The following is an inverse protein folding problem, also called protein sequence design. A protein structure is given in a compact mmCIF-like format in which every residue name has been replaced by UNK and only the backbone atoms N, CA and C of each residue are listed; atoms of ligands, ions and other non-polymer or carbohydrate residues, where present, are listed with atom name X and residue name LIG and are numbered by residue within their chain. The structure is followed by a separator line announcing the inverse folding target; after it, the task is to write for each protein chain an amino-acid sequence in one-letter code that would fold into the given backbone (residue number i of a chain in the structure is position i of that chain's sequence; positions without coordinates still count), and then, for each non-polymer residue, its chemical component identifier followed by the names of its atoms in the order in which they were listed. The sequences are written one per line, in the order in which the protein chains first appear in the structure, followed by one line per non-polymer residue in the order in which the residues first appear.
data_IF_450421600246
#
_entry.id   IF_450421600246
#
_cell.length_a   1.000
_cell.length_b   1.000
_cell.length_c   1.000
_cell.angle_alpha   90.00
_cell.angle_beta   90.00
_cell.angle_gamma   90.00
#
_symmetry.space_group_name_H-M   'P 1'
#
loop_
_entity.id
_entity.type
_entity.pdbx_description
1 polymer ?
#
# COMPACT_ATOMS: atom_id res chain seq x y z
N UNK A 1 31.41 -31.06 9.82
CA UNK A 1 31.96 -30.52 8.62
C UNK A 1 30.64 -29.73 8.22
N UNK A 2 30.93 -28.02 9.16
CA UNK A 2 30.04 -27.61 8.73
C UNK A 2 29.15 -26.97 7.00
N UNK A 3 28.10 -26.74 6.65
CA UNK A 3 28.69 -26.71 5.29
C UNK A 3 28.28 -25.62 5.16
N UNK A 4 29.28 -24.32 4.22
CA UNK A 4 29.00 -23.52 4.31
C UNK A 4 27.25 -22.92 3.40
N UNK A 5 26.71 -22.07 3.84
CA UNK A 5 25.15 -21.55 3.44
C UNK A 5 25.70 -21.03 1.92
N UNK A 6 24.70 -21.20 0.70
CA UNK A 6 24.60 -21.64 -0.79
C UNK A 6 25.05 -19.41 -0.20
N UNK A 7 26.02 -18.81 -1.28
CA UNK A 7 26.50 -17.93 -1.58
C UNK A 7 25.35 -17.05 -2.18
N UNK A 8 24.12 -16.55 -1.62
CA UNK A 8 23.34 -15.93 -2.63
C UNK A 8 23.67 -14.82 -3.52
N UNK A 9 24.05 -14.89 -4.58
CA UNK A 9 24.11 -14.21 -5.94
C UNK A 9 23.47 -12.53 -5.41
N UNK A 10 25.07 -11.43 -5.30
CA UNK A 10 24.89 -10.48 -4.79
C UNK A 10 23.79 -9.89 -5.75
N UNK A 11 23.62 -10.15 -7.39
CA UNK A 11 22.39 -10.13 -8.52
C UNK A 11 20.90 -10.38 -7.71
N UNK A 12 21.07 -11.26 -7.67
CA UNK A 12 19.75 -12.32 -7.08
C UNK A 12 19.07 -11.62 -5.77
N UNK A 13 20.05 -10.58 -5.15
CA UNK A 13 19.30 -9.87 -3.53
C UNK A 13 19.27 -8.00 -4.11
N UNK A 14 19.57 -7.82 -5.26
CA UNK A 14 19.81 -6.02 -5.31
C UNK A 14 18.89 -6.16 -7.06
N UNK A 15 18.68 -7.40 -7.34
CA UNK A 15 17.74 -7.51 -8.86
C UNK A 15 16.50 -6.53 -8.77
N UNK A 16 15.75 -5.86 -7.89
CA UNK A 16 14.47 -4.80 -7.71
C UNK A 16 15.24 -4.02 -8.43
N UNK A 17 16.76 -3.30 -7.75
CA UNK A 17 17.26 -2.58 -7.97
C UNK A 17 17.59 -1.99 -9.05
N UNK A 18 18.44 -3.33 -9.77
CA UNK A 18 18.76 -3.10 -10.75
C UNK A 18 17.56 -2.96 -11.69
N UNK A 19 16.75 -3.39 -11.92
CA UNK A 19 15.61 -3.20 -13.04
C UNK A 19 14.96 -1.55 -13.11
N UNK A 20 14.75 -1.28 -11.38
CA UNK A 20 14.23 0.76 -11.86
C UNK A 20 15.80 1.08 -12.10
N UNK A 21 17.11 0.97 -11.83
CA UNK A 21 18.11 1.28 -12.74
C UNK A 21 17.80 1.05 -14.25
N UNK A 22 17.53 0.37 -14.53
CA UNK A 22 17.56 -0.08 -15.86
C UNK A 22 16.07 0.56 -16.76
N UNK A 23 15.05 1.05 -16.00
CA UNK A 23 13.95 1.44 -16.28
C UNK A 23 13.76 2.89 -16.62
N UNK A 24 14.90 3.35 -14.97
CA UNK A 24 15.15 5.12 -14.91
C UNK A 24 16.23 5.62 -16.47
N UNK A 25 17.03 4.66 -16.98
CA UNK A 25 17.95 4.69 -18.17
C UNK A 25 17.22 4.77 -19.30
N UNK A 26 16.29 3.58 -19.23
CA UNK A 26 15.43 3.39 -20.48
C UNK A 26 14.57 5.28 -20.67
N UNK A 27 13.79 5.24 -19.62
CA UNK A 27 13.35 6.51 -19.71
C UNK A 27 13.79 7.58 -19.93
N UNK A 28 15.17 8.16 -19.42
CA UNK A 28 15.71 9.05 -19.65
C UNK A 28 16.14 9.12 -20.83
N UNK A 29 16.95 8.45 -21.83
CA UNK A 29 17.18 8.25 -22.99
C UNK A 29 16.16 8.47 -24.21
N UNK A 30 14.91 7.82 -24.02
CA UNK A 30 13.75 7.84 -24.58
C UNK A 30 13.39 9.48 -24.50
N UNK A 31 13.14 9.81 -23.60
CA UNK A 31 12.53 11.35 -23.46
C UNK A 31 13.46 12.53 -23.78
N UNK A 32 14.73 11.79 -24.09
CA UNK A 32 16.19 12.89 -24.85
C UNK A 32 15.88 12.53 -26.34
N UNK A 33 15.50 11.28 -26.45
CA UNK A 33 15.18 11.09 -27.61
C UNK A 33 13.91 11.84 -28.28
N UNK A 34 13.22 11.85 -27.79
CA UNK A 34 11.36 12.30 -28.56
C UNK A 34 11.96 13.97 -28.01
N UNK A 35 12.44 14.00 -27.62
CA UNK A 35 12.13 16.21 -27.35
C UNK A 35 13.85 16.72 -28.19
N UNK A 36 14.90 15.70 -28.64
CA UNK A 36 15.43 16.24 -29.98
C UNK A 36 14.63 16.04 -30.46
N UNK A 37 14.10 14.68 -31.43
CA UNK A 37 13.10 15.03 -32.33
C UNK A 37 11.82 16.08 -32.37
N UNK A 38 10.83 16.23 -31.78
CA UNK A 38 10.47 17.31 -31.22
C UNK A 38 10.89 18.52 -31.38
N UNK A 39 12.25 19.41 -31.39
CA UNK A 39 13.14 20.43 -31.41
C UNK A 39 12.73 21.23 -30.13
N UNK A 40 12.59 20.26 -29.35
CA UNK A 40 11.94 21.10 -27.69
C UNK A 40 13.46 22.03 -27.55
N UNK A 41 13.08 23.44 -27.04
CA UNK A 41 14.34 24.18 -26.65
C UNK A 41 15.31 23.67 -25.78
N UNK A 42 14.23 23.05 -24.78
CA UNK A 42 15.07 22.36 -23.03
C UNK A 42 14.73 21.63 -23.00
N UNK A 43 15.06 20.39 -23.35
CA UNK A 43 15.11 18.81 -22.94
C UNK A 43 15.34 18.55 -21.76
N UNK A 44 16.32 19.04 -21.24
CA UNK A 44 16.39 18.84 -20.02
C UNK A 44 15.09 18.66 -19.20
N UNK A 45 14.64 20.04 -19.31
CA UNK A 45 13.13 19.60 -17.97
C UNK A 45 12.62 18.22 -18.18
N UNK A 46 12.06 17.69 -19.61
CA UNK A 46 11.04 17.09 -20.01
C UNK A 46 12.23 15.62 -19.11
N UNK A 47 13.23 15.66 -19.35
CA UNK A 47 14.36 14.52 -19.09
C UNK A 47 14.22 14.26 -17.55
N UNK A 48 14.88 15.59 -16.68
CA UNK A 48 14.30 15.51 -15.03
C UNK A 48 13.02 15.17 -14.96
N UNK A 49 11.83 15.60 -15.40
CA UNK A 49 10.20 14.83 -15.34
C UNK A 49 10.32 13.05 -15.11
N UNK A 50 10.98 13.21 -16.36
CA UNK A 50 10.90 11.24 -16.84
C UNK A 50 11.43 10.73 -15.66
N UNK A 51 12.58 11.17 -15.34
CA UNK A 51 13.23 10.73 -14.11
C UNK A 51 12.58 10.35 -12.90
N UNK A 52 12.27 11.97 -12.68
CA UNK A 52 11.31 12.17 -11.24
C UNK A 52 10.48 11.16 -11.25
N UNK A 53 9.57 10.91 -12.17
CA UNK A 53 7.98 10.13 -12.55
C UNK A 53 8.14 9.08 -12.60
N UNK A 54 9.79 8.39 -13.08
CA UNK A 54 9.80 7.24 -13.17
C UNK A 54 9.81 6.36 -11.71
N UNK A 55 8.84 5.45 -11.18
CA UNK A 55 9.04 4.51 -10.23
C UNK A 55 9.04 3.16 -10.76
N UNK A 56 9.19 2.44 -9.30
CA UNK A 56 9.93 1.41 -8.92
C UNK A 56 8.56 -0.03 -9.57
N UNK A 57 7.30 0.99 -9.43
CA UNK A 57 6.00 0.77 -10.10
C UNK A 57 5.17 1.29 -10.70
N UNK A 58 4.51 0.91 -11.44
CA UNK A 58 3.30 1.64 -12.73
C UNK A 58 3.05 2.68 -12.01
N UNK A 59 2.14 2.15 -11.09
CA UNK A 59 1.34 2.99 -10.17
C UNK A 59 2.01 4.31 -9.68
N UNK A 60 3.32 3.86 -8.89
CA UNK A 60 3.85 4.64 -8.67
C UNK A 60 4.44 5.82 -9.69
N UNK A 61 4.08 5.65 -10.56
CA UNK A 61 4.47 6.25 -11.58
C UNK A 61 3.67 6.92 -12.18
N UNK A 62 2.49 6.75 -11.84
CA UNK A 62 0.95 7.38 -12.36
C UNK A 62 0.92 8.53 -11.23
N UNK A 63 1.12 7.93 -10.16
CA UNK A 63 0.65 9.12 -8.49
C UNK A 63 1.45 10.12 -9.39
N UNK A 64 2.96 9.81 -8.98
CA UNK A 64 4.29 11.11 -9.20
C UNK A 64 3.64 11.88 -10.29
N UNK A 65 3.44 11.02 -11.82
CA UNK A 65 3.29 11.96 -12.75
C UNK A 65 2.09 13.16 -12.26
N UNK A 66 0.80 12.29 -11.81
CA UNK A 66 -0.20 13.28 -11.90
C UNK A 66 0.57 14.22 -10.43
N UNK A 67 0.86 13.90 -9.56
CA UNK A 67 1.66 14.87 -8.44
C UNK A 67 2.23 16.15 -8.94
N UNK A 68 3.26 15.55 -9.52
CA UNK A 68 4.19 16.34 -10.50
C UNK A 68 3.42 17.37 -11.98
N UNK A 69 2.24 16.76 -12.44
CA UNK A 69 2.07 17.81 -13.26
C UNK A 69 0.90 18.67 -12.78
N UNK A 70 -0.12 18.35 -11.87
CA UNK A 70 -0.53 18.86 -10.95
C UNK A 70 0.05 20.40 -10.09
N UNK A 71 1.06 19.91 -9.16
CA UNK A 71 2.12 20.92 -8.19
C UNK A 71 2.69 21.62 -9.58
N UNK A 72 3.01 21.38 -10.55
CA UNK A 72 3.31 22.50 -11.95
C UNK A 72 2.67 23.16 -12.19
N UNK A 73 1.22 22.98 -12.38
CA UNK A 73 0.22 23.86 -12.91
C UNK A 73 0.21 24.79 -12.32
N UNK A 74 -0.57 23.93 -10.77
CA UNK A 74 -0.94 24.99 -9.54
C UNK A 74 0.25 26.06 -9.38
N UNK A 75 2.12 25.51 -9.33
CA UNK A 75 3.02 26.68 -9.25
C UNK A 75 3.30 28.01 -10.25
N UNK A 76 2.74 27.64 -11.54
CA UNK A 76 2.65 28.05 -12.51
C UNK A 76 1.75 29.52 -12.78
N UNK A 77 0.72 28.40 -12.50
CA UNK A 77 -0.28 29.48 -12.30
C UNK A 77 -0.35 30.52 -10.99
N UNK A 78 0.04 30.20 -9.84
CA UNK A 78 0.28 31.11 -8.73
C UNK A 78 1.71 32.13 -9.45
N UNK A 79 2.47 31.57 -9.76
CA UNK A 79 3.85 32.06 -9.71
C UNK A 79 3.69 33.29 -10.52
N UNK A 80 2.82 32.63 -11.62
CA UNK A 80 2.09 33.57 -12.52
C UNK A 80 1.68 34.84 -12.45
N UNK A 81 0.57 34.43 -11.70
CA UNK A 81 -0.17 35.39 -10.79
C UNK A 81 0.46 36.35 -10.08
N UNK A 82 1.32 36.03 -9.04
CA UNK A 82 2.19 37.15 -8.58
C UNK A 82 3.22 37.68 -9.63
N UNK A 83 3.86 37.48 -10.82
CA UNK A 83 4.36 37.78 -11.33
C UNK A 83 4.00 38.98 -11.85
N UNK A 84 2.17 38.97 -12.13
CA UNK A 84 1.92 39.33 -13.27
C UNK A 84 1.41 41.04 -11.98
N UNK A 85 1.30 40.62 -10.97
CA UNK A 85 0.43 41.36 -10.07
C UNK A 85 1.93 42.45 -9.52
N UNK A 86 2.65 42.06 -8.77
CA UNK A 86 3.94 42.51 -8.01
C UNK A 86 4.89 43.04 -9.21
N UNK A 87 5.42 43.94 -8.75
CA UNK A 87 6.45 44.81 -9.64
C UNK A 87 7.86 44.16 -8.73
N UNK A 88 9.09 43.65 -9.03
CA UNK A 88 9.33 42.54 -8.63
C UNK A 88 11.11 43.84 -9.18
N UNK A 89 11.43 44.84 -9.32
CA UNK A 89 12.48 45.57 -10.38
C UNK A 89 14.00 45.47 -9.14
N UNK A 90 13.35 45.59 -8.14
CA UNK A 90 14.30 45.67 -6.81
C UNK A 90 14.22 44.42 -5.74
N UNK A 91 15.49 44.35 -5.18
CA UNK A 91 15.76 43.44 -3.76
C UNK A 91 14.62 43.10 -3.13
N UNK A 92 13.94 44.41 -2.60
CA UNK A 92 12.69 44.07 -1.88
C UNK A 92 11.45 43.60 -2.26
N UNK A 93 11.16 44.22 -3.32
CA UNK A 93 9.99 43.78 -4.51
C UNK A 93 10.05 42.28 -4.65
N UNK A 94 11.29 42.21 -4.67
CA UNK A 94 11.42 40.71 -5.20
C UNK A 94 11.35 39.55 -3.89
N UNK A 95 11.72 40.18 -2.92
CA UNK A 95 11.47 39.42 -1.44
C UNK A 95 9.85 39.75 -1.30
N UNK A 96 9.20 40.45 -1.06
CA UNK A 96 7.91 40.04 -1.26
C UNK A 96 7.17 39.25 -2.00
N UNK A 97 7.53 39.17 -3.25
CA UNK A 97 6.85 38.40 -4.34
C UNK A 97 7.34 36.93 -3.75
N UNK A 98 8.45 36.76 -3.86
CA UNK A 98 9.04 35.32 -3.01
C UNK A 98 8.34 35.22 -1.77
N UNK A 99 7.89 35.58 -1.26
CA UNK A 99 6.99 35.59 0.50
C UNK A 99 5.73 34.86 -0.09
N UNK A 100 4.78 35.78 -1.20
CA UNK A 100 3.62 35.57 -1.27
C UNK A 100 3.34 34.52 -2.38
N UNK A 101 4.46 33.68 -3.34
CA UNK A 101 4.57 33.10 -4.18
C UNK A 101 4.65 32.19 -3.78
N UNK A 102 5.77 31.66 -2.56
CA UNK A 102 5.80 30.59 -2.13
C UNK A 102 4.83 30.27 -0.44
N UNK A 103 4.49 31.31 0.09
CA UNK A 103 3.86 31.10 1.51
C UNK A 103 2.71 29.90 1.46
N UNK A 104 1.66 30.53 0.47
CA UNK A 104 0.56 29.52 0.37
C UNK A 104 0.61 28.71 -0.18
N UNK A 105 1.63 28.55 -1.08
CA UNK A 105 2.29 27.02 -1.69
C UNK A 105 2.85 25.96 -0.67
N UNK A 106 3.65 26.35 0.16
CA UNK A 106 4.32 26.07 1.38
C UNK A 106 3.55 25.72 2.57
N UNK A 107 2.69 26.19 2.52
CA UNK A 107 1.53 25.78 3.50
C UNK A 107 0.96 24.66 2.96
N UNK A 108 -0.04 24.87 1.34
CA UNK A 108 -0.52 23.70 1.24
C UNK A 108 0.38 21.93 0.65
N UNK A 109 1.86 22.41 0.10
CA UNK A 109 2.57 21.89 0.71
C UNK A 109 3.04 21.05 1.69
N UNK A 110 2.58 21.72 3.24
CA UNK A 110 2.99 20.72 4.28
C UNK A 110 1.41 19.95 4.38
N UNK A 111 0.45 20.59 3.67
CA UNK A 111 -1.01 19.88 4.34
C UNK A 111 -1.06 18.51 2.91
N UNK A 112 -0.56 18.56 1.79
CA UNK A 112 -0.65 17.65 0.74
C UNK A 112 1.32 17.61 -0.03
N UNK A 113 1.89 16.70 0.44
CA UNK A 113 3.08 16.68 0.42
C UNK A 113 3.81 16.13 -1.20
N UNK A 114 2.84 15.86 -2.07
CA UNK A 114 2.48 15.62 -3.65
C UNK A 114 2.74 17.04 -4.10
N UNK A 115 2.29 17.85 -3.58
CA UNK A 115 2.20 19.58 -4.26
C UNK A 115 4.05 20.20 -3.68
N UNK A 116 5.12 19.49 -3.82
CA UNK A 116 6.04 19.98 -3.44
C UNK A 116 6.52 20.77 -4.42
N UNK A 117 6.15 20.53 -5.80
CA UNK A 117 7.11 21.04 -6.61
C UNK A 117 6.42 22.43 -7.08
N UNK A 118 5.32 22.83 -6.80
CA UNK A 118 4.47 24.14 -6.76
C UNK A 118 5.46 24.97 -6.22
N UNK A 119 5.47 24.92 -5.13
CA UNK A 119 6.85 25.90 -4.66
C UNK A 119 8.00 26.31 -5.61
N UNK A 120 8.50 25.02 -6.06
CA UNK A 120 9.66 25.42 -7.05
C UNK A 120 9.33 25.76 -8.11
N UNK A 121 8.02 25.66 -8.94
CA UNK A 121 7.79 26.19 -9.96
C UNK A 121 7.61 27.89 -10.15
N UNK A 122 6.91 28.22 -8.78
CA UNK A 122 6.30 29.39 -8.82
C UNK A 122 7.69 30.16 -8.80
N UNK A 123 7.84 30.07 -8.01
CA UNK A 123 10.03 30.73 -8.16
C UNK A 123 10.18 30.59 -9.17
N UNK A 124 10.45 29.82 -10.09
CA UNK A 124 11.39 29.54 -11.74
C UNK A 124 10.53 30.48 -12.21
N UNK A 125 9.03 30.53 -12.00
CA UNK A 125 7.84 31.17 -13.01
C UNK A 125 8.23 32.69 -12.45
N UNK A 126 8.48 33.01 -11.67
CA UNK A 126 8.72 34.72 -10.71
C UNK A 126 10.12 35.03 -11.34
N UNK A 127 11.33 34.30 -11.59
CA UNK A 127 12.76 34.42 -11.60
C UNK A 127 12.81 34.81 -13.25
N UNK A 128 12.22 33.95 -13.96
CA UNK A 128 12.39 33.56 -15.51
C UNK A 128 12.32 34.80 -16.08
N UNK A 129 11.48 35.89 -16.59
CA UNK A 129 11.56 37.08 -16.42
C UNK A 129 12.95 37.92 -16.60
N UNK A 130 13.55 37.72 -15.75
CA UNK A 130 14.91 38.88 -15.54
C UNK A 130 16.37 37.76 -16.18
N UNK A 131 16.13 37.03 -16.96
CA UNK A 131 17.26 36.78 -17.69
C UNK A 131 16.89 36.15 -19.10
N UNK A 132 15.72 36.71 -20.05
CA UNK A 132 15.12 36.24 -21.48
C UNK A 132 13.76 36.82 -21.41
N UNK A 133 13.59 37.77 -22.85
CA UNK A 133 12.39 38.68 -23.20
C UNK A 133 11.65 37.91 -23.60
N UNK A 134 11.21 36.94 -22.48
CA UNK A 134 10.21 35.66 -23.21
C UNK A 134 8.97 36.68 -22.21
N UNK A 135 7.85 36.51 -22.87
CA UNK A 135 6.70 36.76 -21.37
C UNK A 135 6.72 35.58 -20.80
N UNK A 136 5.96 35.97 -19.35
CA UNK A 136 5.76 34.81 -18.24
C UNK A 136 5.09 33.69 -18.47
N UNK A 137 3.77 34.20 -19.02
CA UNK A 137 2.91 33.24 -19.44
C UNK A 137 3.10 32.45 -20.47
N UNK A 138 4.21 32.48 -22.03
CA UNK A 138 4.99 31.98 -22.60
C UNK A 138 5.63 31.17 -22.30
N UNK A 139 6.59 31.28 -21.04
CA UNK A 139 7.46 30.44 -20.45
C UNK A 139 7.10 29.93 -19.34
N UNK A 140 5.54 29.73 -18.76
CA UNK A 140 5.00 28.71 -18.28
C UNK A 140 4.57 27.99 -19.33
N UNK A 141 3.74 28.00 -20.26
CA UNK A 141 3.17 27.31 -21.26
C UNK A 141 4.68 26.49 -21.91
N UNK A 142 5.61 26.29 -22.34
CA UNK A 142 6.75 25.89 -22.54
C UNK A 142 6.73 24.89 -21.53
N UNK A 143 6.92 25.35 -20.49
CA UNK A 143 7.24 24.65 -19.13
C UNK A 143 6.27 23.54 -18.89
N UNK A 144 5.03 23.39 -19.06
CA UNK A 144 3.96 22.64 -18.67
C UNK A 144 3.96 21.73 -19.89
N UNK A 145 4.15 21.89 -21.46
CA UNK A 145 4.92 21.47 -22.69
C UNK A 145 6.08 20.50 -21.67
N UNK A 146 6.43 20.68 -21.51
CA UNK A 146 8.11 20.12 -21.66
C UNK A 146 7.82 19.10 -20.45
N UNK A 147 7.46 19.05 -19.56
CA UNK A 147 6.82 18.24 -18.08
C UNK A 147 5.48 17.55 -18.72
N UNK A 148 4.60 17.43 -19.55
CA UNK A 148 3.93 17.01 -20.11
C UNK A 148 4.58 15.66 -20.60
N UNK A 149 5.31 16.01 -21.64
CA UNK A 149 6.09 15.05 -22.51
C UNK A 149 7.18 14.34 -21.67
N UNK A 150 7.76 14.66 -20.47
CA UNK A 150 8.46 14.10 -19.11
C UNK A 150 7.75 12.71 -19.01
N UNK A 151 6.07 13.03 -18.58
CA UNK A 151 5.34 12.56 -17.85
C UNK A 151 5.12 11.59 -18.71
N UNK A 152 4.27 12.23 -20.14
CA UNK A 152 4.12 10.58 -20.82
C UNK A 152 5.24 9.61 -20.88
N UNK A 153 6.39 10.13 -21.45
CA UNK A 153 7.43 9.08 -21.96
C UNK A 153 7.89 8.43 -20.70
N UNK A 154 7.71 8.80 -19.56
CA UNK A 154 8.14 8.06 -18.74
C UNK A 154 7.14 7.39 -18.23
N UNK A 155 6.08 7.49 -18.08
CA UNK A 155 4.98 6.61 -18.33
C UNK A 155 4.70 5.29 -19.07
N UNK A 156 4.97 5.89 -20.05
CA UNK A 156 5.41 4.65 -21.31
C UNK A 156 6.32 3.66 -20.93
N UNK A 157 7.77 4.35 -20.55
CA UNK A 157 8.51 3.43 -20.74
C UNK A 157 8.51 2.77 -19.28
N UNK A 158 7.82 3.40 -17.95
CA UNK A 158 7.54 2.23 -16.78
C UNK A 158 6.63 0.90 -17.73
N UNK A 159 5.32 1.38 -18.44
CA UNK A 159 4.90 0.44 -19.05
C UNK A 159 5.43 -0.71 -19.81
N UNK A 160 6.51 -0.34 -20.71
CA UNK A 160 7.38 -1.29 -21.58
C UNK A 160 8.52 -1.87 -21.24
N UNK A 161 9.38 -0.80 -19.91
CA UNK A 161 10.55 -1.60 -19.35
C UNK A 161 10.53 -2.60 -18.36
N UNK A 162 10.36 -3.68 -18.63
CA UNK A 162 10.95 -4.41 -17.31
C UNK A 162 9.87 -4.56 -16.31
N UNK A 163 8.81 -4.89 -16.66
CA UNK A 163 7.54 -4.79 -15.45
C UNK A 163 8.27 -5.60 -14.19
N UNK A 164 8.24 -5.22 -13.26
CA UNK A 164 9.31 -5.77 -12.03
C UNK A 164 7.91 -6.73 -11.18
N UNK A 165 8.27 -7.88 -11.45
CA UNK A 165 7.51 -9.36 -10.99
C UNK A 165 6.31 -8.31 -10.11
N UNK A 166 5.08 -8.39 -10.34
CA UNK A 166 3.85 -8.18 -9.85
C UNK A 166 3.68 -8.98 -8.87
N UNK A 167 4.29 -10.45 -8.59
CA UNK A 167 4.19 -11.84 -7.99
C UNK A 167 4.90 -11.61 -6.73
N UNK A 168 6.57 -11.23 -6.79
CA UNK A 168 7.09 -11.29 -5.35
C UNK A 168 6.50 -9.94 -4.46
N UNK A 169 6.14 -8.44 -5.02
CA UNK A 169 5.37 -7.34 -4.37
C UNK A 169 4.33 -7.62 -3.73
N UNK A 170 3.54 -8.52 -4.94
CA UNK A 170 1.90 -9.37 -3.92
C UNK A 170 2.07 -10.41 -3.08
N UNK A 171 3.38 -11.08 -3.25
CA UNK A 171 3.97 -12.12 -2.44
C UNK A 171 4.32 -11.25 -0.61
N UNK A 172 4.73 -10.27 -0.69
CA UNK A 172 5.33 -9.75 0.62
C UNK A 172 4.03 -8.48 0.86
N UNK A 173 3.49 -8.04 -0.25
CA UNK A 173 2.59 -7.09 -0.01
C UNK A 173 0.97 -8.44 1.31
N UNK A 174 1.63 -9.75 0.46
CA UNK A 174 -0.04 -10.63 1.03
C UNK A 174 0.83 -10.46 2.84
N UNK A 175 1.89 -10.93 2.65
CA UNK A 175 2.46 -11.41 4.09
C UNK A 175 2.15 -10.71 5.03
N UNK A 176 2.63 -9.19 4.62
CA UNK A 176 2.38 -8.05 5.35
C UNK A 176 1.16 -7.78 6.07
N UNK A 177 0.05 -8.20 5.23
CA UNK A 177 -1.14 -7.78 5.55
C UNK A 177 -1.89 -9.18 6.35
N UNK A 178 -1.36 -10.52 6.62
CA UNK A 178 -1.98 -11.53 7.46
C UNK A 178 -1.15 -11.22 8.63
N UNK A 179 0.33 -10.58 8.49
CA UNK A 179 0.83 -10.93 9.63
C UNK A 179 0.23 -9.80 10.57
N UNK A 180 -0.05 -8.38 10.40
CA UNK A 180 -1.00 -7.99 11.18
C UNK A 180 -2.28 -8.53 11.25
N UNK A 181 -3.09 -9.33 10.64
CA UNK A 181 -4.36 -9.81 10.85
C UNK A 181 -4.47 -10.87 12.08
N UNK A 182 -2.99 -11.88 11.94
CA UNK A 182 -2.56 -12.71 13.10
C UNK A 182 -2.36 -11.70 14.28
N UNK A 183 -1.73 -10.47 14.29
CA UNK A 183 -1.64 -9.58 15.41
C UNK A 183 -2.63 -9.13 16.07
N UNK A 184 -3.99 -8.39 15.17
CA UNK A 184 -5.06 -8.24 16.02
C UNK A 184 -6.20 -9.41 15.98
N UNK A 185 -6.19 -11.15 15.69
CA UNK A 185 -6.62 -11.63 16.04
C UNK A 185 -6.69 -11.53 17.47
N UNK A 186 -4.92 -11.90 17.79
CA UNK A 186 -4.26 -12.37 19.26
C UNK A 186 -4.87 -11.01 20.04
N UNK A 187 -4.73 -9.82 20.06
CA UNK A 187 -5.31 -8.87 20.53
C UNK A 187 -7.41 -8.22 20.49
N UNK A 188 -7.66 -8.71 19.65
CA UNK A 188 -8.95 -8.92 20.15
C UNK A 188 -9.68 -10.40 20.86
N UNK A 189 -8.52 -11.11 20.90
CA UNK A 189 -8.85 -12.54 22.18
C UNK A 189 -8.44 -12.05 23.26
N UNK A 190 -7.31 -11.42 23.33
CA UNK A 190 -6.64 -10.96 24.25
C UNK A 190 -7.53 -9.80 25.51
N UNK A 191 -7.84 -8.99 24.10
CA UNK A 191 -9.31 -7.93 25.20
C UNK A 191 -10.67 -8.12 25.23
N UNK A 192 -11.00 -9.55 24.88
CA UNK A 192 -12.00 -10.25 25.19
C UNK A 192 -11.92 -10.87 26.25
N UNK A 193 -10.52 -11.30 27.07
CA UNK A 193 -10.20 -11.80 28.07
C UNK A 193 -10.05 -11.05 29.14
N UNK A 194 -9.84 -9.97 28.85
CA UNK A 194 -9.79 -8.56 30.04
C UNK A 194 -8.43 -8.93 30.54
N UNK A 195 -7.62 -9.29 29.37
CA UNK A 195 -5.79 -9.25 29.46
C UNK A 195 -5.35 -7.79 28.67
N UNK A 196 -6.24 -7.40 27.57
CA UNK A 196 -5.42 -5.78 26.91
C UNK A 196 -6.67 -5.20 26.84
N UNK A 197 -6.32 -4.03 26.21
CA UNK A 197 -7.07 -2.95 25.82
C UNK A 197 -7.80 -2.61 24.63
N UNK A 198 -9.22 -2.72 24.16
CA UNK A 198 -9.25 -2.17 22.77
C UNK A 198 -8.71 -1.17 22.20
N UNK A 199 -8.42 0.05 22.80
CA UNK A 199 -7.34 0.91 22.48
C UNK A 199 -5.53 0.47 21.98
N UNK A 200 -5.43 -0.67 22.28
CA UNK A 200 -3.90 -1.33 21.90
C UNK A 200 -3.83 -1.96 20.42
N UNK A 201 -5.00 -2.35 19.94
CA UNK A 201 -5.21 -2.88 18.61
C UNK A 201 -5.74 -1.65 17.79
N UNK A 202 -5.49 -0.07 17.83
CA UNK A 202 -5.78 1.27 16.97
C UNK A 202 -4.35 1.27 16.07
N UNK A 203 -3.18 1.35 16.38
CA UNK A 203 -2.00 1.48 15.57
C UNK A 203 -1.60 0.04 14.84
N UNK A 204 -2.01 -0.98 15.40
CA UNK A 204 -2.00 -2.16 14.17
C UNK A 204 -3.31 -2.23 13.17
N UNK A 205 -4.54 -1.73 13.71
CA UNK A 205 -5.50 -1.60 12.62
C UNK A 205 -4.89 -0.59 11.51
N UNK A 206 -4.63 0.66 12.08
CA UNK A 206 -4.15 1.33 10.74
C UNK A 206 -2.62 1.16 10.07
N UNK A 207 -1.78 0.30 10.94
CA UNK A 207 -0.92 -0.45 10.28
C UNK A 207 -1.74 -1.71 8.97
N UNK A 208 -2.62 -2.10 9.43
CA UNK A 208 -3.06 -2.85 8.21
C UNK A 208 -3.51 -2.46 7.49
N UNK A 209 -4.31 -1.12 7.36
CA UNK A 209 -4.83 -0.33 6.59
C UNK A 209 -4.12 -0.12 5.70
N UNK A 210 -2.79 0.60 6.18
CA UNK A 210 -1.83 1.07 5.64
C UNK A 210 -1.19 -0.02 4.43
N UNK A 211 -1.33 -1.28 4.64
CA UNK A 211 -0.79 -2.22 4.17
C UNK A 211 -2.15 -2.41 2.91
N UNK A 212 -2.93 -2.81 3.36
CA UNK A 212 -3.97 -2.94 2.46
C UNK A 212 -4.52 -2.18 1.57
N UNK A 213 -4.17 -0.77 1.57
CA UNK A 213 -4.05 0.29 0.57
C UNK A 213 -3.00 -0.16 -0.67
N UNK A 214 -1.82 -0.21 -0.23
CA UNK A 214 -0.38 -0.54 -0.37
C UNK A 214 -0.82 -1.88 -1.49
N UNK A 215 -1.68 -3.38 -1.01
CA UNK A 215 -1.41 -4.18 -1.53
C UNK A 215 -2.54 -4.00 -3.19
N UNK A 216 -3.77 -3.08 -2.61
CA UNK A 216 -4.88 -2.75 -3.34
C UNK A 216 -4.55 -1.84 -4.81
N UNK A 217 -3.24 -0.90 -4.02
CA UNK A 217 -2.37 -0.23 -5.72
C UNK A 217 -1.44 -1.14 -6.42
N UNK A 218 -0.82 -2.51 -5.89
CA UNK A 218 -0.26 -3.99 -6.36
C UNK A 218 -0.79 -4.40 -7.23
N UNK A 219 -2.29 -4.73 -6.43
CA UNK A 219 -3.00 -5.77 -7.16
C UNK A 219 -3.73 -5.09 -8.51
N UNK A 220 -3.91 -3.43 -8.74
CA UNK A 220 -4.37 -3.09 -9.18
C UNK A 220 -3.53 -2.73 -10.71
N UNK A 221 -2.09 -3.21 -10.76
CA UNK A 221 -0.96 -2.74 -11.26
C UNK A 221 -0.77 -4.35 -11.86
N UNK A 222 -1.01 -5.08 -11.23
CA UNK A 222 -0.61 -6.78 -11.51
C UNK A 222 -1.67 -7.09 -12.86
N UNK A 223 -3.27 -6.81 -12.42
CA UNK A 223 -4.26 -7.04 -12.85
C UNK A 223 -4.06 -6.15 -14.62
N UNK A 224 -3.74 -5.19 -14.46
CA UNK A 224 -3.00 -4.25 -15.76
C UNK A 224 -2.08 -4.76 -16.13
N UNK A 225 -0.88 -5.81 -15.97
CA UNK A 225 0.19 -6.07 -16.42
C UNK A 225 -0.39 -7.45 -17.21
N UNK A 226 -1.14 -8.26 -16.15
CA UNK A 226 -1.76 -9.22 -17.09
C UNK A 226 -2.61 -9.02 -18.15
N UNK A 227 -3.13 -7.88 -18.35
CA UNK A 227 -3.69 -7.57 -19.64
C UNK A 227 -3.43 -7.19 -20.73
N UNK A 228 -1.77 -6.77 -20.25
CA UNK A 228 -1.06 -6.05 -21.23
C UNK A 228 -0.01 -7.18 -21.66
N UNK A 229 0.42 -7.75 -21.00
CA UNK A 229 1.62 -9.22 -20.86
C UNK A 229 0.54 -10.86 -20.90
N UNK A 230 0.39 -11.57 -22.12
CA UNK A 230 0.21 -12.61 -21.61
C UNK A 230 0.42 -13.56 -21.53
N UNK A 231 1.97 -13.33 -20.89
CA UNK A 231 2.88 -13.95 -20.38
C UNK A 231 2.89 -14.24 -18.92
N UNK A 232 1.92 -13.31 -18.03
CA UNK A 232 1.50 -13.66 -16.52
C UNK A 232 0.32 -14.85 -16.45
N UNK A 233 0.82 -15.96 -15.40
CA UNK A 233 0.42 -17.06 -15.47
C UNK A 233 -0.75 -17.00 -14.41
N UNK A 234 -0.92 -16.02 -13.77
CA UNK A 234 -1.62 -16.34 -12.56
C UNK A 234 -2.56 -14.92 -12.00
N UNK A 235 -3.90 -15.10 -11.30
CA UNK A 235 -4.82 -13.98 -11.49
C UNK A 235 -4.46 -13.01 -10.00
N UNK A 236 -4.32 -12.13 -9.76
CA UNK A 236 -3.70 -11.69 -8.52
C UNK A 236 -5.63 -11.25 -7.96
N UNK A 237 -6.41 -11.13 -8.54
CA UNK A 237 -7.64 -10.76 -8.36
C UNK A 237 -8.43 -11.03 -6.73
N UNK A 238 -8.13 -12.80 -7.56
CA UNK A 238 -8.67 -13.71 -6.42
C UNK A 238 -8.00 -13.44 -4.74
N UNK A 239 -6.26 -13.28 -4.91
CA UNK A 239 -6.01 -13.36 -3.38
C UNK A 239 -6.22 -12.04 -2.87
N UNK A 240 -6.39 -11.20 -3.25
CA UNK A 240 -6.86 -9.71 -2.79
C UNK A 240 -8.43 -10.01 -2.75
N UNK A 241 -9.37 -10.41 -2.95
CA UNK A 241 -10.82 -10.52 -2.24
C UNK A 241 -10.65 -11.03 -1.54
N UNK A 242 -9.96 -12.15 -1.26
CA UNK A 242 -10.01 -13.11 -0.06
C UNK A 242 -9.56 -12.20 1.59
N UNK A 243 -8.27 -11.63 0.98
CA UNK A 243 -7.39 -10.43 2.33
C UNK A 243 -8.81 -9.81 2.52
N UNK A 244 -9.17 -8.87 1.49
CA UNK A 244 -9.94 -8.51 1.95
C UNK A 244 -11.58 -8.67 2.90
N UNK A 245 -11.90 -9.83 2.56
CA UNK A 245 -12.55 -10.96 2.99
C UNK A 245 -12.29 -11.26 4.46
N UNK A 246 -11.46 -11.71 4.96
CA UNK A 246 -10.19 -11.65 6.24
C UNK A 246 -10.30 -10.68 6.88
N UNK A 247 -9.95 -9.67 6.43
CA UNK A 247 -10.00 -8.05 7.28
C UNK A 247 -11.57 -7.99 7.93
N UNK A 248 -12.63 -8.06 6.36
CA UNK A 248 -13.95 -7.88 7.14
C UNK A 248 -14.35 -8.79 8.55
N UNK A 249 -13.82 -9.99 8.10
CA UNK A 249 -14.65 -11.14 9.22
C UNK A 249 -13.49 -10.57 10.58
N UNK A 250 -12.03 -9.95 10.53
CA UNK A 250 -11.63 -9.44 12.16
C UNK A 250 -12.84 -8.15 12.02
N UNK A 251 -13.02 -7.55 11.63
CA UNK A 251 -13.79 -6.32 11.97
C UNK A 251 -15.23 -6.88 12.91
N UNK A 252 -16.05 -8.00 12.57
CA UNK A 252 -16.85 -8.88 13.15
C UNK A 252 -16.30 -9.21 14.47
N UNK A 253 -15.35 -10.13 14.52
CA UNK A 253 -14.62 -10.54 15.74
C UNK A 253 -14.34 -9.53 16.73
N UNK A 254 -13.76 -8.04 15.86
CA UNK A 254 -13.37 -6.92 17.41
C UNK A 254 -14.97 -6.09 17.80
N UNK A 255 -15.60 -6.26 16.90
CA UNK A 255 -17.17 -5.48 17.14
C UNK A 255 -17.60 -6.95 18.32
N UNK A 256 -17.44 -8.20 18.37
CA UNK A 256 -17.76 -9.46 19.45
C UNK A 256 -17.17 -8.89 20.49
N UNK A 257 -15.54 -8.45 20.47
CA UNK A 257 -14.93 -8.58 21.59
C UNK A 257 -14.55 -7.30 21.85
N UNK A 258 -15.21 -6.10 21.53
CA UNK A 258 -15.12 -4.79 21.84
C UNK A 258 -14.81 -4.15 23.85
N UNK A 259 -15.65 -5.11 24.18
CA UNK A 259 -15.68 -4.92 25.69
C UNK A 259 -15.45 -6.60 26.15
N UNK A 260 -14.47 -6.62 27.47
CA UNK A 260 -13.66 -8.04 28.00
C UNK A 260 -15.50 -8.93 28.33
N UNK A 261 -15.39 -9.98 27.97
CA UNK A 261 -16.53 -11.30 28.64
C UNK A 261 -16.32 -10.91 30.16
N UNK A 262 -17.31 -11.54 30.61
CA UNK A 262 -17.86 -11.74 32.22
C UNK A 262 -16.46 -12.85 32.24
N UNK A 263 -16.18 -12.43 33.29
CA UNK A 263 -14.68 -13.62 34.47
C UNK A 263 -15.26 -14.92 34.41
N UNK A 264 -16.45 -15.46 34.28
CA UNK A 264 -17.47 -16.49 34.28
C UNK A 264 -17.04 -17.47 33.10
N UNK A 265 -17.72 -16.52 32.13
CA UNK A 265 -17.41 -17.00 30.67
C UNK A 265 -15.85 -17.05 30.31
N UNK A 266 -15.36 -15.71 30.28
CA UNK A 266 -13.42 -15.77 30.38
C UNK A 266 -12.65 -16.54 30.66
N UNK A 267 -13.18 -17.45 32.11
CA UNK A 267 -12.73 -18.02 32.47
C UNK A 267 -12.64 -20.05 32.18
N UNK A 268 -14.24 -19.83 31.50
CA UNK A 268 -14.67 -21.43 31.12
C UNK A 268 -13.91 -21.47 29.56
N UNK A 269 -14.48 -20.13 28.33
CA UNK A 269 -13.77 -20.24 27.19
C UNK A 269 -12.13 -19.94 26.77
N UNK A 270 -11.61 -19.30 28.03
CA UNK A 270 -10.00 -18.53 27.90
C UNK A 270 -8.81 -19.65 27.18
N UNK A 271 -9.48 -20.91 27.39
CA UNK A 271 -8.08 -21.94 27.01
C UNK A 271 -8.51 -22.29 25.22
N UNK A 272 -9.94 -22.21 24.94
CA UNK A 272 -10.42 -22.64 23.51
C UNK A 272 -9.84 -21.55 22.94
N UNK A 273 -10.03 -19.91 23.02
CA UNK A 273 -9.46 -18.75 22.49
C UNK A 273 -8.12 -18.39 22.31
N UNK A 274 -7.90 -18.81 23.70
CA UNK A 274 -5.90 -18.61 23.23
C UNK A 274 -5.43 -19.25 22.54
N UNK A 275 -6.24 -20.77 22.44
CA UNK A 275 -5.50 -21.79 21.61
C UNK A 275 -6.12 -21.16 19.77
N UNK A 276 -7.24 -20.62 20.04
CA UNK A 276 -7.49 -20.54 18.25
C UNK A 276 -6.63 -18.90 18.07
N UNK A 277 -6.53 -18.12 19.01
CA UNK A 277 -5.60 -17.39 18.72
C UNK A 277 -3.96 -17.99 17.57
N UNK A 278 -3.41 -18.53 18.88
CA UNK A 278 -2.47 -19.00 18.67
C UNK A 278 -2.29 -19.77 17.41
N UNK A 279 -2.81 -21.00 17.16
CA UNK A 279 -3.30 -21.44 15.50
C UNK A 279 -3.40 -20.76 14.38
N UNK A 280 -4.52 -19.71 14.88
CA UNK A 280 -4.43 -18.47 13.50
C UNK A 280 -3.23 -17.64 13.38
N UNK A 281 -2.32 -17.55 14.55
CA UNK A 281 -1.35 -16.61 14.35
C UNK A 281 -0.39 -17.32 13.29
N UNK A 282 0.24 -18.76 13.57
CA UNK A 282 1.04 -19.38 13.39
C UNK A 282 0.28 -19.58 11.65
N UNK A 283 -0.94 -20.36 11.55
CA UNK A 283 -1.29 -20.60 9.96
C UNK A 283 -1.25 -19.01 9.15
N UNK A 284 -1.37 -17.89 9.38
CA UNK A 284 -1.84 -16.47 8.85
C UNK A 284 0.11 -16.48 8.62
N UNK A 285 0.92 -16.52 9.41
CA UNK A 285 2.26 -15.98 9.40
C UNK A 285 2.91 -17.02 8.25
N UNK A 286 2.28 -18.50 8.49
CA UNK A 286 3.29 -19.45 7.79
C UNK A 286 2.78 -19.89 5.83
N UNK A 287 1.45 -19.07 5.87
CA UNK A 287 0.51 -18.71 4.83
C UNK A 287 1.39 -17.30 3.79
N UNK A 288 1.69 -16.51 4.40
CA UNK A 288 2.66 -15.41 4.32
C UNK A 288 3.86 -15.64 4.21
N UNK A 289 4.55 -16.55 4.36
CA UNK A 289 6.13 -17.23 3.88
C UNK A 289 5.84 -17.70 2.78
N UNK A 290 4.67 -18.15 2.72
CA UNK A 290 4.11 -19.58 1.30
C UNK A 290 4.07 -18.62 0.42
N UNK A 291 3.37 -17.68 0.16
CA UNK A 291 3.13 -16.69 -0.87
C UNK A 291 4.63 -15.80 -1.44
N UNK A 292 5.55 -15.76 -0.46
CA UNK A 292 6.77 -15.17 -1.04
C UNK A 292 7.69 -16.35 -0.93
N UNK A 293 7.19 -17.11 -1.38
CA UNK A 293 7.88 -18.60 -2.11
C UNK A 293 9.07 -19.12 -0.70
N UNK A 294 8.95 -19.30 -0.09
CA UNK A 294 9.91 -19.53 1.21
C UNK A 294 9.54 -20.65 2.41
N UNK A 295 8.19 -20.98 2.19
CA UNK A 295 7.47 -22.11 3.01
C UNK A 295 6.73 -23.02 1.80
N UNK A 296 6.13 -24.22 2.13
CA UNK A 296 4.78 -24.71 1.76
C UNK A 296 3.65 -24.02 2.24
N UNK A 297 2.54 -24.65 1.22
CA UNK A 297 1.75 -24.11 1.93
C UNK A 297 1.15 -24.79 3.11
N UNK A 298 0.94 -23.90 4.67
CA UNK A 298 0.35 -24.57 5.72
C UNK A 298 -0.98 -25.93 6.07
N UNK A 299 -0.66 -26.64 6.77
CA UNK A 299 -2.31 -27.18 7.13
C UNK A 299 -3.02 -26.67 7.60
N UNK A 300 -4.51 -26.39 7.49
CA UNK A 300 -5.46 -26.03 7.72
C UNK A 300 -6.06 -26.62 8.95
N UNK A 301 -6.19 -28.39 8.97
CA UNK A 301 -6.27 -28.51 9.96
C UNK A 301 -6.11 -28.22 11.59
N UNK A 302 -5.06 -26.90 11.81
CA UNK A 302 -5.03 -26.80 13.46
C UNK A 302 -6.14 -25.79 13.85
N UNK A 303 -6.13 -25.16 12.75
CA UNK A 303 -7.29 -23.51 12.72
C UNK A 303 -8.94 -24.89 13.00
N UNK A 304 -9.14 -25.29 11.83
CA UNK A 304 -10.30 -26.15 12.03
C UNK A 304 -10.71 -26.83 13.76
N UNK A 305 -9.65 -27.87 13.80
CA UNK A 305 -9.82 -28.17 15.57
C UNK A 305 -9.69 -26.73 16.85
N UNK A 306 -9.07 -25.85 16.62
CA UNK A 306 -9.29 -25.16 17.80
C UNK A 306 -10.75 -24.39 17.58
N UNK A 307 -11.42 -24.18 16.20
CA UNK A 307 -12.80 -23.39 16.36
C UNK A 307 -13.47 -24.43 16.62
N UNK A 308 -14.03 -25.25 15.91
CA UNK A 308 -14.40 -26.74 16.73
C UNK A 308 -14.00 -27.23 18.58
N UNK A 309 -13.27 -26.63 18.83
CA UNK A 309 -12.77 -26.87 20.28
C UNK A 309 -13.41 -25.85 21.13
N UNK A 310 -13.74 -24.43 20.61
CA UNK A 310 -14.49 -23.36 20.85
C UNK A 310 -15.95 -23.54 20.90
N UNK A 311 -16.64 -23.95 19.92
CA UNK A 311 -17.74 -24.10 19.83
C UNK A 311 -18.17 -25.56 20.75
N UNK A 312 -17.08 -26.23 20.94
CA UNK A 312 -17.92 -27.48 21.74
C UNK A 312 -17.76 -26.63 23.57
N UNK A 313 -16.71 -25.65 23.57
CA UNK A 313 -16.33 -25.32 25.03
C UNK A 313 -17.88 -24.08 25.12
N UNK A 314 -18.22 -23.85 24.06
CA UNK A 314 -19.41 -23.04 23.91
C UNK A 314 -20.93 -23.66 24.20
N UNK A 315 -21.28 -24.31 23.61
CA UNK A 315 -21.95 -24.82 23.43
C UNK A 315 -22.21 -25.92 24.97
N UNK A 316 -21.26 -26.16 25.27
CA UNK A 316 -21.35 -27.25 27.07
C UNK A 316 -21.08 -26.00 28.12
N UNK A 317 -20.78 -24.60 27.92
CA UNK A 317 -21.42 -23.88 28.67
C UNK A 317 -22.91 -23.13 28.62
N UNK A 318 -23.53 -23.82 27.69
CA UNK A 318 -24.85 -23.05 27.18
C UNK A 318 -26.01 -24.14 27.72
N UNK A 319 -25.27 -25.59 27.88
CA UNK A 319 -26.07 -26.71 28.33
C UNK A 319 -25.79 -26.58 29.45
N UNK A 320 -24.93 -26.04 30.72
CA UNK A 320 -24.71 -25.82 31.44
C UNK A 320 -25.71 -24.43 32.37
N UNK A 321 -25.81 -23.68 31.51
CA UNK A 321 -26.88 -22.99 31.83
C UNK A 321 -26.04 -21.63 31.86
N UNK A 322 -24.71 -21.43 31.77
CA UNK A 322 -24.06 -20.60 32.13
C UNK A 322 -24.05 -18.82 31.33
N UNK A 323 -24.93 -19.19 30.74
CA UNK A 323 -25.24 -17.87 29.36
C UNK A 323 -26.83 -17.48 30.05
N UNK A 324 -27.50 -17.93 30.55
CA UNK A 324 -28.70 -17.82 31.60
C UNK A 324 -28.79 -16.33 32.38
N UNK A 325 -27.93 -16.31 32.65
CA UNK A 325 -28.14 -15.11 33.82
C UNK A 325 -27.50 -14.21 33.28
N UNK A 326 -27.00 -13.77 32.02
CA UNK A 326 -26.69 -12.92 31.54
C UNK A 326 -27.42 -12.20 30.91
N UNK A 327 -27.16 -10.68 30.31
CA UNK A 327 -28.33 -9.85 29.33
C UNK A 327 -27.68 -10.20 28.03
N UNK A 328 -29.30 -10.16 27.40
CA UNK A 328 -29.51 -10.72 25.49
C UNK A 328 -27.97 -10.03 24.87
N UNK A 329 -27.63 -8.97 25.33
CA UNK A 329 -26.75 -8.62 24.27
C UNK A 329 -25.47 -9.18 24.83
N UNK A 330 -24.96 -10.00 25.77
CA UNK A 330 -23.57 -10.40 25.90
C UNK A 330 -23.82 -11.98 25.37
N UNK A 331 -24.83 -12.30 25.49
CA UNK A 331 -25.45 -13.53 24.54
C UNK A 331 -25.39 -13.54 23.14
N UNK A 332 -25.91 -12.30 22.71
CA UNK A 332 -25.31 -12.06 21.05
C UNK A 332 -24.37 -12.02 21.07
N UNK A 333 -23.22 -11.13 21.93
CA UNK A 333 -22.10 -11.13 21.42
C UNK A 333 -20.95 -12.32 21.17
N UNK A 334 -21.40 -13.62 22.14
CA UNK A 334 -20.85 -14.76 21.80
C UNK A 334 -21.04 -15.71 20.71
N UNK A 335 -22.54 -15.38 20.37
CA UNK A 335 -22.64 -15.99 19.23
C UNK A 335 -22.26 -15.32 17.63
N UNK A 336 -22.03 -13.82 17.69
CA UNK A 336 -21.68 -12.74 16.85
C UNK A 336 -20.00 -13.53 16.58
N UNK A 337 -19.57 -13.93 17.82
CA UNK A 337 -18.26 -14.02 17.91
C UNK A 337 -17.56 -15.52 17.32
N UNK A 338 -18.63 -16.55 17.67
CA UNK A 338 -18.36 -17.83 16.94
C UNK A 338 -19.03 -18.14 15.93
N UNK A 339 -19.66 -17.20 14.90
CA UNK A 339 -19.85 -16.92 13.81
C UNK A 339 -18.95 -16.25 12.90
N UNK A 340 -18.34 -15.03 13.39
CA UNK A 340 -17.06 -14.72 13.20
C UNK A 340 -15.88 -15.44 12.91
N UNK A 341 -15.56 -16.59 13.69
CA UNK A 341 -14.89 -17.96 13.55
C UNK A 341 -15.21 -18.09 12.29
N UNK A 342 -16.31 -18.94 12.14
CA UNK A 342 -16.54 -19.71 11.24
C UNK A 342 -16.78 -18.89 9.58
N UNK A 343 -16.81 -18.02 9.76
CA UNK A 343 -16.49 -17.12 8.19
C UNK A 343 -15.12 -17.07 8.23
N UNK A 344 -14.25 -16.78 9.11
CA UNK A 344 -13.17 -16.60 8.74
C UNK A 344 -12.22 -17.45 8.70
N UNK A 345 -12.33 -19.10 8.93
CA UNK A 345 -12.72 -20.71 8.94
C UNK A 345 -12.42 -20.62 7.33
N UNK A 346 -13.83 -20.13 6.87
CA UNK A 346 -14.26 -20.27 5.44
C UNK A 346 -13.39 -19.25 4.54
N UNK A 347 -12.60 -18.15 4.85
CA UNK A 347 -11.88 -17.57 3.96
C UNK A 347 -10.49 -18.03 3.96
N UNK A 348 -9.71 -18.56 5.29
CA UNK A 348 -8.76 -19.33 5.85
C UNK A 348 -8.85 -20.46 4.00
N UNK A 349 -9.73 -21.27 4.47
CA UNK A 349 -10.10 -22.18 3.40
C UNK A 349 -9.78 -21.49 2.02
N UNK A 350 -10.47 -20.85 1.47
CA UNK A 350 -10.53 -20.23 0.16
C UNK A 350 -8.66 -19.67 0.07
N UNK A 351 -8.56 -18.75 0.68
CA UNK A 351 -6.91 -18.62 1.10
C UNK A 351 -6.17 -19.75 0.77
N UNK A 352 -5.93 -20.72 1.48
CA UNK A 352 -4.96 -21.76 1.47
C UNK A 352 -5.47 -22.77 0.23
N UNK A 353 -6.17 -22.46 -0.20
CA UNK A 353 -6.24 -23.30 -1.59
C UNK A 353 -5.78 -22.44 -2.88
N UNK A 354 -5.80 -21.19 -2.82
CA UNK A 354 -5.30 -20.26 -3.47
C UNK A 354 -3.60 -20.13 -3.07
N UNK A 355 -3.00 -20.01 -1.99
CA UNK A 355 -1.82 -20.44 -1.58
C UNK A 355 -1.36 -21.61 -2.02
N UNK A 356 -1.45 -22.88 -2.10
CA UNK A 356 -1.46 -23.52 -2.83
C UNK A 356 -1.54 -23.58 -4.10
N UNK A 357 -2.12 -23.29 -4.92
CA UNK A 357 -2.47 -22.81 -6.48
C UNK A 357 -0.58 -21.74 -6.67
N UNK A 358 -0.55 -20.89 -5.97
CA UNK A 358 0.24 -19.73 -6.13
C UNK A 358 1.66 -20.52 -5.88
N UNK A 359 2.09 -21.45 -4.61
CA UNK A 359 2.83 -21.73 -4.62
C UNK A 359 3.76 -22.97 -5.50
N UNK A 360 1.96 -24.37 -6.15
CA UNK A 360 2.65 -24.97 -7.25
C UNK A 360 2.94 -24.07 -8.40
N UNK A 361 2.36 -23.09 -9.13
CA UNK A 361 3.09 -22.15 -10.30
C UNK A 361 4.22 -21.76 -10.22
N UNK A 362 5.05 -21.69 -9.02
CA UNK A 362 6.31 -21.18 -8.90
C UNK A 362 7.72 -21.78 -8.90
N UNK A 363 7.49 -23.53 -9.53
CA UNK A 363 8.20 -24.17 -9.91
C UNK A 363 7.74 -24.79 -11.61
#
# INVERSE_FOLDING_TARGET
MIADPPKTNWFSKHRSQLFLAIRLLASVIATYIVTTLLGIPQPQWAVLTALIVTQGSVGGSIKASGDRFIGTLAGAVWGGAVAAVIPHSDAVGLGEALIIAIGPLAFLTAMRPGLRVAPITAIIVLIAPTGITVDPVESAAIRLFEITIGCVVGLVTSLIVLPVRSRQQLGNATNSALQQMGELMGIYIASALGTRTASESEATEEALQNHLDKFGSITTEAIQERRLYRAVDYDPAPIFRTIMRLRHDLVIIQQATHEPLPTSIASRLGPSLNRLSAVTQEFLHESGLAMQGEAPAPPLEPVELAIDGFNAAFDQLREEGGTRTYPSATVKRLFSLGHGFEQFLRHCTDFNERTKEWVARAH
#
